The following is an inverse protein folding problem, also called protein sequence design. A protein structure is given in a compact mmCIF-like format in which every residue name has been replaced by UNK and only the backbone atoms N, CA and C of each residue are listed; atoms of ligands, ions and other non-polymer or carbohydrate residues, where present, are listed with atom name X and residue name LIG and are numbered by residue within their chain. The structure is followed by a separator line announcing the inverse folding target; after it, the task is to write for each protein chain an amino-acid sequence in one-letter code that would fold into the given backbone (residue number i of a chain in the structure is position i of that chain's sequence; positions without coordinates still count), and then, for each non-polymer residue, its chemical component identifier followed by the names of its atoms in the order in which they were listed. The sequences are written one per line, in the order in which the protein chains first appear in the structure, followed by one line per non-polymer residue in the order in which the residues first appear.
data_IF_659383099704
#
_entry.id   IF_659383099704
#
_cell.length_a   1.000
_cell.length_b   1.000
_cell.length_c   1.000
_cell.angle_alpha   90.00
_cell.angle_beta   90.00
_cell.angle_gamma   90.00
#
_symmetry.space_group_name_H-M   'P 1'
#
loop_
_entity.id
_entity.type
_entity.pdbx_description
1 polymer ?
#
# COMPACT_ATOMS: atom_id res chain seq x y z
N UNK A 1 -22.57 28.13 86.45
CA UNK A 1 -21.72 27.96 85.32
C UNK A 1 -22.68 28.08 84.09
N UNK A 2 -22.66 29.09 83.50
CA UNK A 2 -23.57 29.28 82.04
C UNK A 2 -22.71 29.85 81.10
N UNK A 3 -21.83 29.49 80.94
CA UNK A 3 -21.21 30.20 79.41
C UNK A 3 -22.42 30.85 78.58
N UNK A 4 -22.64 32.50 78.53
CA UNK A 4 -23.66 32.43 77.57
C UNK A 4 -23.39 32.46 76.25
N UNK A 5 -24.10 32.17 75.71
CA UNK A 5 -24.81 31.79 73.95
C UNK A 5 -23.53 32.34 73.37
N UNK A 6 -23.51 33.66 73.38
CA UNK A 6 -22.64 34.75 72.88
C UNK A 6 -21.03 34.18 72.24
N UNK A 7 -20.84 33.60 73.45
CA UNK A 7 -18.98 33.07 73.44
C UNK A 7 -19.16 32.04 72.99
N UNK A 8 -19.90 30.99 72.97
CA UNK A 8 -20.43 29.69 71.89
C UNK A 8 -20.69 29.90 70.32
N UNK A 9 -21.34 31.04 70.30
CA UNK A 9 -21.41 31.36 68.91
C UNK A 9 -20.40 31.77 68.31
N UNK A 10 -19.43 32.48 68.68
CA UNK A 10 -18.10 33.25 68.52
C UNK A 10 -16.99 31.91 68.15
N UNK A 11 -17.22 31.32 69.50
CA UNK A 11 -16.31 30.21 69.91
C UNK A 11 -16.76 29.23 68.38
N UNK A 12 -18.29 29.04 68.13
CA UNK A 12 -18.16 28.57 66.82
C UNK A 12 -17.91 28.79 65.16
N UNK A 13 -18.06 29.63 65.48
CA UNK A 13 -17.74 30.89 64.08
C UNK A 13 -15.75 29.99 64.01
N UNK A 14 -15.53 31.09 65.09
CA UNK A 14 -14.18 31.03 64.99
C UNK A 14 -13.26 29.42 64.84
N UNK A 15 -13.87 28.21 65.33
CA UNK A 15 -13.36 27.09 65.20
C UNK A 15 -14.11 26.65 63.70
N UNK A 16 -15.03 27.24 63.26
CA UNK A 16 -15.20 26.92 61.61
C UNK A 16 -14.50 27.83 60.11
N UNK A 17 -14.44 29.09 61.24
CA UNK A 17 -13.65 29.87 60.23
C UNK A 17 -12.15 29.78 60.01
N UNK A 18 -11.45 28.90 61.86
CA UNK A 18 -9.74 29.00 61.57
C UNK A 18 -9.68 27.30 61.09
N UNK A 19 -10.76 26.54 61.20
CA UNK A 19 -10.29 25.08 60.04
C UNK A 19 -10.03 25.63 58.36
N UNK A 20 -10.37 26.35 57.94
CA UNK A 20 -9.96 27.09 56.96
C UNK A 20 -8.70 27.98 56.75
N UNK A 21 -8.47 28.06 58.18
CA UNK A 21 -7.08 28.94 58.38
C UNK A 21 -5.40 28.17 59.06
N UNK A 22 -6.03 26.93 59.49
CA UNK A 22 -5.30 26.23 60.57
C UNK A 22 -4.75 25.22 60.07
N UNK A 23 -5.00 24.94 58.11
CA UNK A 23 -4.24 24.06 57.20
C UNK A 23 -4.15 24.79 56.33
N UNK A 24 -3.07 25.08 55.60
CA UNK A 24 -2.79 26.05 54.67
C UNK A 24 -3.20 25.77 53.32
N UNK A 25 -4.29 24.97 53.24
CA UNK A 25 -5.28 24.53 52.72
C UNK A 25 -6.36 24.90 52.56
N UNK A 26 -6.80 25.15 50.86
CA UNK A 26 -8.57 25.87 50.24
C UNK A 26 -8.88 24.83 50.30
N UNK A 27 -9.95 23.87 50.71
CA UNK A 27 -10.67 22.67 50.40
C UNK A 27 -12.18 22.92 50.06
N UNK A 28 -12.62 22.45 49.15
CA UNK A 28 -13.95 22.67 48.48
C UNK A 28 -14.43 21.59 48.70
N UNK A 29 -13.76 20.14 49.53
CA UNK A 29 -14.59 18.70 49.27
C UNK A 29 -15.26 18.48 50.40
N UNK A 30 -16.70 17.78 49.53
CA UNK A 30 -17.35 17.04 50.27
C UNK A 30 -17.30 15.78 50.00
N UNK A 31 -16.44 15.37 51.13
CA UNK A 31 -16.01 13.91 51.03
C UNK A 31 -15.60 13.42 50.01
N UNK A 32 -13.90 13.59 50.14
CA UNK A 32 -13.44 12.95 48.90
C UNK A 32 -13.66 12.97 47.47
N UNK A 33 -14.65 13.84 47.18
CA UNK A 33 -15.15 14.02 45.77
C UNK A 33 -14.88 15.51 45.15
N UNK A 34 -14.55 16.18 45.68
CA UNK A 34 -14.75 17.39 45.49
C UNK A 34 -12.94 18.55 45.26
N UNK A 35 -12.88 19.37 45.25
CA UNK A 35 -11.39 20.07 44.83
C UNK A 35 -10.78 20.23 45.74
N UNK A 36 -9.38 19.91 45.85
CA UNK A 36 -8.33 19.75 46.80
C UNK A 36 -7.28 20.43 46.17
N UNK A 37 -6.84 21.79 46.86
CA UNK A 37 -5.53 22.77 46.94
C UNK A 37 -4.29 22.13 47.66
N UNK A 38 -3.22 21.95 47.32
CA UNK A 38 -2.08 21.73 48.34
C UNK A 38 -1.67 23.24 48.30
N UNK A 39 -0.90 23.35 49.45
CA UNK A 39 -0.12 24.65 49.73
C UNK A 39 1.42 24.71 48.61
N UNK A 40 1.64 23.59 48.34
CA UNK A 40 3.00 23.40 46.80
C UNK A 40 2.08 23.62 45.32
N UNK A 41 0.74 23.81 45.34
CA UNK A 41 0.45 24.41 43.90
C UNK A 41 -0.67 23.05 43.54
N UNK A 42 -0.38 21.57 43.94
CA UNK A 42 -1.07 20.63 43.19
C UNK A 42 -2.48 20.81 43.36
N UNK A 43 -3.51 20.48 42.69
CA UNK A 43 -4.94 20.80 41.82
C UNK A 43 -5.32 19.20 42.10
N UNK A 44 -5.92 18.72 43.39
CA UNK A 44 -6.58 17.24 42.98
C UNK A 44 -8.48 17.96 42.96
N UNK A 45 -8.76 17.09 42.12
CA UNK A 45 -10.36 16.69 41.97
C UNK A 45 -10.62 15.27 42.21
N UNK A 46 -11.75 15.02 42.87
CA UNK A 46 -11.95 13.37 43.47
C UNK A 46 -10.43 12.82 44.35
N UNK A 47 -9.70 13.96 44.84
CA UNK A 47 -8.44 12.90 45.19
C UNK A 47 -7.45 14.33 46.03
N UNK A 48 -7.58 14.33 47.19
CA UNK A 48 -6.78 14.95 48.62
C UNK A 48 -5.32 14.60 48.32
N UNK A 49 -5.06 13.87 47.82
CA UNK A 49 -3.45 13.93 47.98
C UNK A 49 -2.96 13.48 46.48
N UNK A 50 -3.15 14.41 45.99
CA UNK A 50 -2.68 14.71 44.03
C UNK A 50 -1.00 14.90 44.11
N UNK A 51 -0.33 13.58 42.94
CA UNK A 51 0.75 13.00 43.23
C UNK A 51 1.45 14.50 41.63
N UNK A 52 0.74 15.33 41.10
CA UNK A 52 0.97 16.13 39.96
C UNK A 52 -0.13 17.23 40.11
N UNK A 53 0.80 18.45 39.56
CA UNK A 53 -0.02 19.29 39.34
C UNK A 53 -1.37 19.67 39.10
N UNK A 54 -1.76 18.99 38.55
CA UNK A 54 -3.42 18.85 38.12
C UNK A 54 -3.59 17.11 37.98
N UNK A 55 -4.42 16.36 38.74
CA UNK A 55 -4.88 15.56 39.13
C UNK A 55 -6.36 14.96 38.92
N UNK A 56 -7.00 14.34 38.35
CA UNK A 56 -8.43 13.87 38.47
C UNK A 56 -8.50 12.41 38.82
N UNK A 57 -9.39 12.43 39.68
CA UNK A 57 -9.55 10.43 40.45
C UNK A 57 -10.89 10.60 40.02
N UNK A 58 -11.46 9.63 40.15
CA UNK A 58 -12.58 8.93 40.39
C UNK A 58 -12.63 7.54 40.57
N UNK A 59 -12.84 7.18 41.64
CA UNK A 59 -13.10 5.07 42.48
C UNK A 59 -14.46 5.03 42.05
N UNK A 60 -14.64 3.93 41.52
CA UNK A 60 -16.26 3.56 41.21
C UNK A 60 -17.46 3.89 40.87
N UNK A 61 -17.40 4.18 39.61
CA UNK A 61 -18.80 4.11 38.98
C UNK A 61 -18.40 3.83 37.60
N UNK A 62 -19.94 3.58 36.69
CA UNK A 62 -19.71 3.39 35.32
C UNK A 62 -19.84 4.58 34.31
N UNK A 63 -19.20 5.74 34.81
CA UNK A 63 -19.02 7.10 34.08
C UNK A 63 -17.55 7.53 34.02
N UNK A 64 -16.91 7.32 32.87
CA UNK A 64 -15.37 8.37 32.66
C UNK A 64 -14.70 9.16 33.03
N UNK A 65 -13.77 9.42 33.23
CA UNK A 65 -12.97 10.66 34.01
C UNK A 65 -12.98 11.36 32.42
N UNK A 66 -13.44 12.45 32.26
CA UNK A 66 -13.16 13.45 31.69
C UNK A 66 -12.65 14.77 31.53
N UNK A 67 -11.58 15.05 30.75
CA UNK A 67 -11.15 16.36 30.31
C UNK A 67 -12.44 16.83 29.11
N UNK A 68 -12.66 17.90 29.32
CA UNK A 68 -13.27 18.32 28.36
C UNK A 68 -12.87 20.10 27.80
N UNK A 69 -12.37 20.05 26.81
CA UNK A 69 -11.59 21.27 26.11
C UNK A 69 -12.69 21.68 24.97
N UNK A 70 -13.63 22.72 25.09
CA UNK A 70 -14.20 23.19 23.79
C UNK A 70 -14.17 24.48 24.13
N UNK A 71 -14.19 24.84 22.71
CA UNK A 71 -13.94 26.15 22.55
C UNK A 71 -15.45 26.48 21.82
N UNK A 72 -16.02 27.23 21.87
CA UNK A 72 -17.85 27.42 21.38
C UNK A 72 -17.52 29.16 20.42
N UNK A 73 -15.95 29.14 20.18
CA UNK A 73 -16.18 30.63 19.04
C UNK A 73 -16.36 30.12 17.69
N UNK A 74 -16.63 30.85 17.05
CA UNK A 74 -17.05 30.77 15.76
C UNK A 74 -16.09 31.12 14.43
N UNK A 75 -14.72 31.58 14.88
CA UNK A 75 -13.73 32.28 13.92
C UNK A 75 -13.07 30.78 13.39
N UNK A 76 -12.29 30.45 12.43
CA UNK A 76 -11.26 29.76 11.98
C UNK A 76 -10.01 29.28 13.15
N UNK A 77 -10.21 30.26 14.06
CA UNK A 77 -8.72 29.72 14.85
C UNK A 77 -9.30 29.47 16.15
N UNK A 78 -10.35 29.41 16.43
CA UNK A 78 -11.09 29.21 17.57
C UNK A 78 -11.08 27.76 17.75
N UNK A 79 -9.86 27.71 18.13
CA UNK A 79 -9.52 25.87 18.41
C UNK A 79 -9.44 25.45 19.77
N UNK A 80 -9.16 23.94 20.04
CA UNK A 80 -9.35 23.50 21.19
C UNK A 80 -8.34 22.18 21.24
N UNK A 81 -7.47 22.92 22.11
CA UNK A 81 -5.80 22.40 22.15
C UNK A 81 -5.28 22.21 23.31
N UNK A 82 -5.21 20.82 23.49
CA UNK A 82 -4.12 20.63 24.53
C UNK A 82 -2.75 20.60 24.40
N UNK A 83 -2.13 21.39 25.03
CA UNK A 83 0.02 21.20 24.63
C UNK A 83 0.90 21.52 25.43
N UNK A 84 1.66 20.58 25.40
CA UNK A 84 3.08 19.91 25.80
C UNK A 84 4.29 20.35 25.59
N UNK A 85 4.79 20.97 26.21
CA UNK A 85 6.09 22.24 25.65
C UNK A 85 7.20 21.92 26.55
N UNK A 86 8.33 21.97 26.42
CA UNK A 86 9.67 21.67 27.06
C UNK A 86 10.71 23.06 26.42
N UNK A 87 10.92 23.39 27.48
CA UNK A 87 12.07 25.23 26.83
C UNK A 87 12.20 25.61 25.70
N UNK A 88 10.53 25.95 25.04
CA UNK A 88 10.33 26.38 24.15
C UNK A 88 11.03 26.04 22.62
N UNK A 89 11.65 24.54 23.14
CA UNK A 89 12.22 23.70 22.04
C UNK A 89 11.20 23.30 21.09
N UNK A 90 10.55 22.45 21.71
CA UNK A 90 9.48 21.23 21.53
C UNK A 90 8.29 21.62 21.95
N UNK A 91 7.62 22.12 21.09
CA UNK A 91 5.87 22.36 21.59
C UNK A 91 5.47 21.68 20.68
N UNK A 92 4.16 20.38 21.21
CA UNK A 92 3.20 19.63 20.47
C UNK A 92 1.88 20.04 21.31
N UNK A 93 1.21 20.37 19.87
CA UNK A 93 -0.34 20.55 20.28
C UNK A 93 -1.00 19.04 19.75
N UNK A 94 -2.07 18.66 20.34
CA UNK A 94 -3.11 17.79 20.15
C UNK A 94 -4.39 18.88 19.79
N UNK A 95 -5.23 18.74 19.22
CA UNK A 95 -6.84 19.32 19.52
C UNK A 95 -7.37 19.14 17.93
N UNK A 96 -8.51 19.80 18.24
CA UNK A 96 -9.37 20.39 17.01
C UNK A 96 -8.94 21.45 16.13
N UNK A 97 -8.59 21.01 14.82
CA UNK A 97 -8.54 22.85 14.03
C UNK A 97 -10.07 22.79 13.29
N UNK A 98 -10.83 24.13 13.81
CA UNK A 98 -12.27 23.95 13.54
C UNK A 98 -12.30 24.64 12.02
N UNK A 99 -11.33 25.05 11.47
CA UNK A 99 -11.32 25.87 10.66
C UNK A 99 -11.39 24.48 9.38
N UNK A 100 -10.97 23.14 9.57
CA UNK A 100 -10.96 21.99 9.01
C UNK A 100 -11.85 20.83 9.47
N UNK A 101 -12.30 21.46 10.97
CA UNK A 101 -12.54 19.56 11.38
C UNK A 101 -12.09 19.03 11.53
N UNK A 102 -10.53 18.88 11.53
CA UNK A 102 -10.09 17.51 12.05
C UNK A 102 -9.34 17.72 13.24
N UNK A 103 -9.27 16.50 13.72
CA UNK A 103 -8.36 15.98 14.51
C UNK A 103 -6.94 16.01 14.36
N UNK A 104 -6.08 16.63 15.09
CA UNK A 104 -4.63 17.28 14.55
C UNK A 104 -3.76 17.18 15.95
N UNK A 105 -2.61 15.79 15.32
CA UNK A 105 -1.42 16.47 16.29
C UNK A 105 -0.42 17.16 15.64
N UNK A 106 0.23 18.48 15.87
CA UNK A 106 0.83 19.12 15.45
C UNK A 106 2.32 19.37 16.02
N UNK A 107 3.06 19.53 15.07
CA UNK A 107 4.30 20.66 15.78
C UNK A 107 4.63 21.90 16.15
N UNK A 108 4.17 22.35 16.85
CA UNK A 108 4.04 23.91 17.70
C UNK A 108 2.62 23.78 18.51
N UNK A 109 2.34 25.35 18.46
CA UNK A 109 0.80 25.73 18.82
C UNK A 109 -0.15 25.65 18.04
N UNK A 110 0.09 25.77 16.90
CA UNK A 110 -0.52 25.87 15.33
C UNK A 110 -1.19 24.92 14.72
N UNK A 111 -2.32 24.50 14.20
CA UNK A 111 -2.44 23.13 13.09
C UNK A 111 -2.67 24.00 11.81
N UNK A 112 -1.75 25.13 11.44
CA UNK A 112 -1.59 25.63 10.14
C UNK A 112 -0.72 25.25 9.55
N UNK A 113 0.28 24.55 10.01
CA UNK A 113 1.56 23.98 9.22
C UNK A 113 1.95 22.61 9.82
N UNK A 114 2.60 21.59 9.93
CA UNK A 114 3.60 20.96 10.63
C UNK A 114 2.34 19.72 11.54
N UNK A 115 1.61 19.23 10.80
CA UNK A 115 0.55 18.39 11.00
C UNK A 115 1.41 17.11 11.27
N UNK A 116 1.59 16.03 12.40
CA UNK A 116 2.00 14.64 12.35
C UNK A 116 0.99 13.40 11.62
N UNK A 117 -0.05 14.05 12.37
CA UNK A 117 -1.25 12.84 12.61
C UNK A 117 -2.79 13.93 12.30
N UNK A 118 -3.74 13.35 11.56
CA UNK A 118 -4.67 14.05 11.08
C UNK A 118 -6.24 12.70 11.20
N UNK A 119 -7.14 12.98 11.85
CA UNK A 119 -8.39 12.62 11.64
C UNK A 119 -9.06 13.10 10.83
N UNK A 120 -9.69 13.46 9.77
CA UNK A 120 -11.07 14.27 8.99
C UNK A 120 -12.38 13.67 9.94
N UNK A 121 -13.44 14.52 8.98
CA UNK A 121 -14.60 14.61 9.74
C UNK A 121 -15.24 13.17 9.41
N UNK A 122 -14.39 12.80 8.53
CA UNK A 122 -15.51 11.01 7.86
C UNK A 122 -14.28 10.08 8.11
N UNK A 123 -13.72 10.04 9.72
CA UNK A 123 -12.60 9.05 9.36
C UNK A 123 -11.38 8.83 9.11
N UNK A 124 -10.60 9.36 8.10
CA UNK A 124 -9.32 9.18 7.45
C UNK A 124 -8.47 9.53 8.31
N UNK A 125 -7.42 9.09 8.47
CA UNK A 125 -6.05 9.22 8.89
C UNK A 125 -5.04 9.51 8.01
N UNK A 126 -4.76 10.92 8.22
CA UNK A 126 -3.18 11.10 7.82
C UNK A 126 -2.14 10.59 8.45
N UNK A 127 -0.51 10.65 8.26
CA UNK A 127 0.32 10.47 8.97
C UNK A 127 1.34 10.86 8.20
N UNK A 128 2.23 12.10 8.60
CA UNK A 128 2.79 13.00 7.37
C UNK A 128 2.38 14.06 6.72
N UNK A 129 0.66 14.14 6.40
CA UNK A 129 -0.26 14.09 5.28
C UNK A 129 -1.32 15.25 5.97
N UNK A 130 -1.97 16.12 5.49
CA UNK A 130 -3.17 16.79 5.62
C UNK A 130 -4.25 15.73 4.68
N UNK A 131 -3.61 15.29 3.85
CA UNK A 131 -5.11 14.49 3.02
C UNK A 131 -4.14 13.18 2.61
N UNK A 132 -4.57 12.45 3.38
CA UNK A 132 -4.70 10.93 2.74
C UNK A 132 -5.64 10.67 1.44
N UNK A 133 -5.33 10.07 0.86
CA UNK A 133 -6.23 9.38 -0.75
C UNK A 133 -7.00 7.99 -0.33
N UNK A 134 -7.36 7.71 1.24
CA UNK A 134 -8.16 6.92 1.65
C UNK A 134 -8.06 6.99 3.05
N UNK A 135 -8.94 5.75 3.70
CA UNK A 135 -8.64 5.53 5.14
C UNK A 135 -7.53 6.07 6.22
N UNK A 136 -6.37 5.55 5.06
CA UNK A 136 -4.80 5.76 5.57
C UNK A 136 -4.13 6.36 4.49
N UNK A 137 -3.55 7.63 5.07
CA UNK A 137 -2.70 8.20 4.14
C UNK A 137 -1.46 8.33 4.95
N UNK A 138 -0.14 7.49 4.58
CA UNK A 138 1.17 7.93 5.37
C UNK A 138 2.33 8.00 3.98
N UNK A 139 2.39 9.68 4.39
CA UNK A 139 2.94 10.69 3.38
C UNK A 139 4.71 10.94 4.31
N UNK A 140 5.84 11.23 3.58
CA UNK A 140 6.43 12.02 3.61
C UNK A 140 7.15 13.10 2.37
N UNK A 141 8.07 13.61 2.12
CA UNK A 141 8.21 14.27 1.15
C UNK A 141 9.04 13.43 -0.27
N UNK A 142 9.67 12.18 0.06
CA UNK A 142 10.29 11.05 -0.84
C UNK A 142 10.04 9.72 -0.84
N UNK A 143 8.86 8.99 0.49
CA UNK A 143 8.63 7.68 0.49
C UNK A 143 7.18 8.01 1.26
N UNK A 144 5.94 7.26 0.32
CA UNK A 144 4.87 7.11 0.81
C UNK A 144 3.54 6.15 0.46
N UNK A 145 2.91 5.44 1.42
CA UNK A 145 1.95 4.89 0.87
C UNK A 145 0.89 5.10 1.14
N UNK A 146 -0.03 5.31 0.02
CA UNK A 146 -1.13 5.86 0.17
C UNK A 146 -2.32 4.90 -1.15
N UNK A 147 -3.89 5.10 -0.98
CA UNK A 147 -4.39 5.02 -2.00
C UNK A 147 -4.89 5.37 -3.14
N UNK A 148 -4.97 5.47 -4.51
CA UNK A 148 -5.08 6.11 -5.88
C UNK A 148 -6.38 6.29 -5.78
N UNK A 149 -6.83 7.13 -6.72
CA UNK A 149 -8.65 7.39 -7.40
C UNK A 149 -9.13 5.91 -7.91
N UNK A 150 -8.18 4.90 -8.20
CA UNK A 150 -9.17 4.12 -8.84
C UNK A 150 -9.19 2.74 -6.92
N UNK A 151 -8.59 3.20 -6.14
CA UNK A 151 -9.08 2.20 -4.98
C UNK A 151 -8.08 1.21 -4.67
N UNK A 152 -7.08 1.59 -5.84
CA UNK A 152 -5.60 0.39 -5.40
C UNK A 152 -4.72 0.82 -3.85
N UNK A 153 -4.06 0.27 -3.59
CA UNK A 153 -2.46 0.62 -2.45
C UNK A 153 -1.76 0.67 -3.54
N UNK A 154 -1.47 2.04 -3.34
CA UNK A 154 -0.11 2.60 -4.16
C UNK A 154 1.44 2.59 -2.91
N UNK A 155 2.70 2.25 -3.35
CA UNK A 155 3.70 2.13 -2.79
C UNK A 155 4.66 3.48 -3.40
N UNK A 156 4.76 4.59 -2.77
CA UNK A 156 5.41 5.63 -3.89
C UNK A 156 7.37 5.83 -3.01
N UNK A 157 8.03 5.51 -4.30
CA UNK A 157 9.12 6.02 -3.37
C UNK A 157 10.06 7.29 -4.66
N UNK A 158 10.46 7.98 -4.09
CA UNK A 158 11.34 8.82 -4.95
C UNK A 158 12.20 8.24 -6.19
N UNK A 159 13.38 6.89 -5.95
CA UNK A 159 13.81 6.29 -6.57
C UNK A 159 13.19 5.47 -7.54
N UNK A 160 12.35 4.77 -7.50
CA UNK A 160 11.36 3.98 -8.48
C UNK A 160 10.10 4.49 -8.63
N UNK A 161 9.72 5.82 -8.51
CA UNK A 161 8.60 6.16 -8.97
C UNK A 161 7.42 5.34 -8.11
N UNK A 162 5.86 5.27 -8.62
CA UNK A 162 4.43 4.91 -7.61
C UNK A 162 4.28 3.55 -8.80
N UNK A 163 4.23 2.16 -7.53
CA UNK A 163 4.05 1.03 -7.71
C UNK A 163 2.41 0.84 -7.17
N UNK A 164 1.93 0.13 -8.13
CA UNK A 164 0.55 -0.40 -7.10
C UNK A 164 1.10 -2.17 -7.07
N UNK A 165 0.23 -2.73 -6.40
CA UNK A 165 -0.09 -3.87 -6.12
C UNK A 165 0.36 -4.57 -7.12
N UNK A 166 -0.40 -4.09 -8.32
CA UNK A 166 -0.61 -5.37 -9.38
C UNK A 166 0.74 -5.00 -10.58
N UNK A 167 1.17 -3.89 -10.12
CA UNK A 167 2.69 -3.43 -10.74
C UNK A 167 3.79 -4.53 -9.94
N UNK A 168 4.04 -4.90 -8.92
CA UNK A 168 4.45 -5.69 -8.15
C UNK A 168 4.33 -7.22 -8.50
N UNK A 169 3.25 -7.65 -8.88
CA UNK A 169 2.45 -9.08 -9.50
C UNK A 169 3.25 -9.32 -11.15
N UNK A 170 3.18 -8.10 -11.35
CA UNK A 170 3.09 -8.42 -13.09
C UNK A 170 4.69 -7.88 -13.96
N UNK A 171 5.76 -8.95 -13.80
CA UNK A 171 6.81 -8.67 -14.89
C UNK A 171 6.05 -8.32 -16.16
N UNK A 172 6.69 -7.06 -16.49
CA UNK A 172 6.12 -6.58 -17.83
C UNK A 172 7.32 -7.28 -18.70
N UNK A 173 6.60 -7.28 -20.06
CA UNK A 173 7.26 -8.29 -21.41
C UNK A 173 8.79 -7.70 -20.92
N UNK A 174 8.97 -6.39 -21.00
CA UNK A 174 10.67 -5.49 -20.80
C UNK A 174 11.18 -6.25 -19.88
N UNK A 175 10.40 -6.53 -18.59
CA UNK A 175 11.62 -7.31 -17.56
C UNK A 175 11.14 -8.49 -17.71
N UNK A 176 10.73 -9.78 -18.38
CA UNK A 176 11.02 -10.48 -18.63
C UNK A 176 11.94 -11.00 -19.73
N UNK A 177 12.18 -10.06 -20.79
CA UNK A 177 13.16 -9.95 -21.47
C UNK A 177 14.45 -9.31 -21.19
N UNK A 178 14.51 -9.35 -20.47
CA UNK A 178 16.22 -8.52 -19.56
C UNK A 178 16.23 -9.38 -18.81
N UNK A 179 15.59 -10.19 -18.18
CA UNK A 179 15.61 -11.43 -17.42
C UNK A 179 16.24 -12.70 -18.63
N UNK A 180 16.28 -12.79 -19.90
CA UNK A 180 16.94 -12.93 -20.80
C UNK A 180 15.78 -14.54 -21.51
N UNK A 181 14.70 -14.49 -21.17
CA UNK A 181 13.36 -15.28 -21.24
C UNK A 181 12.51 -14.51 -22.68
N UNK A 182 12.65 -15.31 -23.67
CA UNK A 182 12.08 -14.48 -25.15
C UNK A 182 10.69 -14.72 -24.82
N UNK A 183 9.95 -13.36 -25.01
CA UNK A 183 8.54 -13.23 -25.00
C UNK A 183 8.20 -12.97 -26.16
N UNK A 184 7.35 -14.11 -26.65
CA UNK A 184 6.15 -14.02 -27.67
C UNK A 184 5.61 -15.37 -27.78
N UNK A 185 4.79 -15.61 -28.98
CA UNK A 185 4.20 -16.68 -29.12
C UNK A 185 5.84 -17.62 -29.74
N UNK A 186 5.97 -18.29 -29.05
CA UNK A 186 7.01 -19.23 -29.47
C UNK A 186 6.27 -20.31 -30.64
N UNK A 187 6.47 -19.78 -31.85
CA UNK A 187 6.10 -20.77 -33.00
C UNK A 187 7.51 -21.77 -32.83
N UNK A 188 6.75 -23.14 -32.20
CA UNK A 188 8.42 -24.04 -32.35
C UNK A 188 8.45 -24.25 -33.92
N UNK A 189 9.73 -23.69 -34.44
CA UNK A 189 10.02 -23.74 -35.71
C UNK A 189 10.34 -25.28 -36.00
N UNK A 190 9.49 -26.01 -36.63
CA UNK A 190 8.99 -27.47 -37.25
C UNK A 190 9.52 -27.66 -38.48
N UNK A 191 10.22 -26.59 -38.95
CA UNK A 191 10.65 -26.44 -40.22
C UNK A 191 12.63 -26.85 -40.25
N UNK A 192 12.63 -28.13 -39.87
CA UNK A 192 14.26 -28.55 -40.06
C UNK A 192 14.79 -28.53 -40.68
N UNK A 193 14.31 -28.04 -41.82
CA UNK A 193 14.99 -28.07 -43.39
C UNK A 193 15.39 -26.75 -43.86
N UNK A 194 16.04 -26.55 -44.24
CA UNK A 194 16.55 -25.43 -44.92
C UNK A 194 16.21 -25.33 -46.66
N UNK A 195 15.25 -24.27 -46.77
CA UNK A 195 14.29 -24.25 -48.01
C UNK A 195 15.31 -23.88 -49.27
N UNK A 196 15.25 -23.77 -50.00
CA UNK A 196 16.14 -23.59 -51.91
C UNK A 196 16.65 -22.09 -51.51
N UNK A 197 16.01 -20.96 -50.93
CA UNK A 197 16.84 -20.02 -50.28
C UNK A 197 17.92 -19.94 -49.71
N UNK A 198 17.52 -20.69 -48.81
CA UNK A 198 18.37 -20.77 -47.54
C UNK A 198 19.92 -21.85 -48.31
N UNK A 199 19.94 -22.32 -48.83
CA UNK A 199 20.77 -23.31 -49.80
C UNK A 199 21.57 -22.54 -50.77
N UNK A 200 20.64 -21.58 -51.27
CA UNK A 200 21.38 -20.64 -51.96
C UNK A 200 22.42 -19.62 -51.31
N UNK A 201 21.44 -19.27 -50.16
CA UNK A 201 22.36 -18.26 -49.20
C UNK A 201 23.56 -18.48 -48.39
N UNK A 202 23.50 -20.15 -48.38
CA UNK A 202 25.07 -20.13 -47.92
C UNK A 202 25.68 -20.10 -49.72
N UNK A 203 25.55 -20.21 -50.30
CA UNK A 203 26.55 -20.29 -51.72
C UNK A 203 26.74 -21.37 -53.09
N UNK A 204 25.65 -22.13 -52.45
CA UNK A 204 25.44 -23.84 -52.76
C UNK A 204 24.49 -23.72 -54.06
N UNK A 205 24.73 -23.91 -55.27
CA UNK A 205 23.83 -23.80 -56.24
C UNK A 205 23.04 -25.16 -56.04
N UNK A 206 21.15 -24.91 -55.89
CA UNK A 206 19.95 -25.73 -55.60
C UNK A 206 19.72 -26.59 -56.90
N UNK A 207 19.99 -27.65 -56.99
CA UNK A 207 19.54 -28.72 -58.13
C UNK A 207 20.13 -29.85 -57.76
N UNK A 208 19.83 -30.86 -59.04
CA UNK A 208 20.19 -32.14 -59.08
C UNK A 208 21.60 -32.04 -59.81
N UNK A 209 22.43 -32.63 -58.86
CA UNK A 209 23.83 -32.80 -58.87
C UNK A 209 24.32 -33.85 -59.57
N UNK A 210 24.40 -33.92 -61.22
CA UNK A 210 25.32 -35.14 -62.07
C UNK A 210 26.51 -35.44 -61.42
N UNK A 211 26.72 -36.51 -61.32
CA UNK A 211 28.73 -36.74 -60.80
C UNK A 211 28.98 -37.23 -61.87
N UNK A 212 30.36 -36.30 -61.97
CA UNK A 212 30.87 -36.24 -63.62
C UNK A 212 31.22 -38.16 -63.93
N UNK A 213 31.04 -38.82 -64.42
CA UNK A 213 31.62 -39.74 -64.60
C UNK A 213 32.39 -40.01 -66.18
N UNK A 214 33.60 -39.90 -66.28
CA UNK A 214 34.41 -39.77 -67.38
C UNK A 214 33.96 -40.42 -68.42
N UNK A 215 32.57 -41.52 -68.47
CA UNK A 215 31.96 -42.63 -69.38
C UNK A 215 31.03 -41.52 -70.22
N UNK A 216 31.24 -41.88 -71.71
CA UNK A 216 29.81 -41.19 -72.43
C UNK A 216 28.86 -42.12 -72.33
N UNK A 217 27.65 -41.35 -72.80
CA UNK A 217 26.14 -42.45 -72.74
C UNK A 217 26.19 -43.97 -73.19
N UNK A 218 27.32 -43.74 -74.25
CA UNK A 218 27.42 -45.22 -74.98
C UNK A 218 28.30 -46.22 -74.06
N UNK A 219 29.17 -45.55 -72.85
CA UNK A 219 30.21 -46.44 -71.86
C UNK A 219 29.25 -46.59 -70.63
N UNK A 220 28.15 -46.03 -70.33
CA UNK A 220 27.02 -46.03 -68.87
C UNK A 220 26.26 -47.31 -69.79
N UNK A 221 26.00 -47.12 -70.87
CA UNK A 221 24.98 -48.10 -71.83
C UNK A 221 25.42 -49.71 -71.43
N UNK A 222 26.89 -49.53 -71.80
CA UNK A 222 27.63 -50.90 -72.18
C UNK A 222 27.77 -51.50 -70.90
N UNK A 223 27.47 -51.01 -69.94
CA UNK A 223 27.89 -51.55 -68.49
C UNK A 223 26.48 -52.38 -67.91
N UNK A 224 25.35 -51.92 -68.83
CA UNK A 224 23.42 -52.27 -68.07
C UNK A 224 22.89 -50.84 -67.40
N UNK A 225 23.77 -50.16 -67.29
CA UNK A 225 22.92 -48.85 -66.79
C UNK A 225 21.80 -47.88 -67.87
N UNK A 226 20.79 -47.44 -67.07
CA UNK A 226 20.26 -46.98 -67.93
C UNK A 226 20.58 -45.41 -68.16
N UNK A 227 21.64 -44.58 -68.95
CA UNK A 227 21.29 -43.16 -69.00
C UNK A 227 20.35 -42.32 -69.34
N UNK A 228 20.40 -41.22 -68.35
CA UNK A 228 19.46 -40.18 -68.57
C UNK A 228 19.17 -39.49 -67.41
N UNK A 229 18.73 -38.49 -67.10
CA UNK A 229 18.75 -37.26 -65.57
C UNK A 229 18.27 -38.55 -64.61
N UNK A 230 18.58 -39.02 -63.36
CA UNK A 230 18.31 -39.91 -62.26
C UNK A 230 17.83 -38.84 -61.42
N UNK A 231 16.56 -38.05 -61.06
CA UNK A 231 15.90 -37.75 -60.56
C UNK A 231 15.95 -38.66 -59.49
N UNK A 232 16.94 -38.92 -58.25
CA UNK A 232 16.66 -38.91 -56.90
C UNK A 232 15.09 -38.61 -56.75
N UNK A 233 14.03 -39.96 -56.44
CA UNK A 233 12.89 -39.33 -56.37
C UNK A 233 12.83 -38.84 -55.23
N UNK A 234 13.08 -37.21 -54.79
CA UNK A 234 12.66 -36.50 -53.91
C UNK A 234 11.40 -36.24 -53.49
N UNK A 235 10.41 -37.21 -54.20
CA UNK A 235 9.09 -37.03 -53.65
C UNK A 235 8.95 -38.75 -52.99
N UNK A 236 9.45 -38.70 -51.64
CA UNK A 236 9.37 -39.69 -50.88
C UNK A 236 7.13 -40.24 -50.42
N UNK A 237 6.65 -38.91 -50.99
CA UNK A 237 5.06 -39.18 -50.97
C UNK A 237 4.26 -39.59 -52.55
N UNK A 238 3.69 -40.64 -52.25
CA UNK A 238 2.85 -40.80 -53.03
C UNK A 238 2.24 -40.05 -53.71
N UNK A 239 1.94 -39.30 -54.64
CA UNK A 239 1.17 -38.33 -55.05
C UNK A 239 -0.85 -38.59 -55.21
N UNK A 240 -1.30 -37.97 -55.52
CA UNK A 240 -3.09 -38.49 -55.07
C UNK A 240 -3.13 -39.26 -56.50
N UNK A 241 -2.73 -38.95 -57.63
CA UNK A 241 -2.59 -40.42 -58.95
C UNK A 241 -2.04 -41.13 -58.37
N UNK A 242 -1.18 -41.30 -57.71
CA UNK A 242 -0.15 -42.71 -56.96
C UNK A 242 -1.39 -43.03 -56.15
N UNK A 243 -2.42 -42.28 -55.40
CA UNK A 243 -2.84 -42.87 -54.68
C UNK A 243 -4.12 -43.56 -55.15
N UNK A 244 -4.54 -42.79 -55.98
CA UNK A 244 -5.57 -43.54 -56.94
C UNK A 244 -5.57 -45.06 -57.64
N UNK A 245 -4.56 -44.78 -58.00
CA UNK A 245 -3.51 -46.01 -59.13
C UNK A 245 -3.38 -47.26 -57.82
N UNK A 246 -3.76 -46.83 -56.73
CA UNK A 246 -3.35 -48.16 -55.85
C UNK A 246 -4.57 -48.63 -55.19
N UNK A 247 -5.71 -48.28 -55.81
CA UNK A 247 -7.16 -48.20 -55.39
C UNK A 247 -7.55 -47.79 -54.02
N UNK A 248 -6.92 -46.76 -53.35
CA UNK A 248 -7.54 -45.92 -52.57
C UNK A 248 -8.04 -44.77 -53.53
N UNK A 249 -8.97 -44.33 -52.56
CA UNK A 249 -9.81 -42.97 -52.89
C UNK A 249 -8.90 -41.57 -52.35
N UNK A 250 -7.94 -40.78 -53.35
CA UNK A 250 -7.69 -39.71 -52.30
C UNK A 250 -8.82 -38.78 -52.12
N UNK A 251 -8.84 -38.13 -50.88
CA UNK A 251 -9.70 -37.12 -50.72
C UNK A 251 -9.60 -36.95 -48.92
N UNK A 252 -10.14 -35.86 -48.49
CA UNK A 252 -10.76 -35.98 -47.25
C UNK A 252 -12.10 -37.33 -46.91
N UNK A 253 -11.37 -38.18 -45.97
CA UNK A 253 -12.71 -39.46 -45.60
C UNK A 253 -13.31 -38.75 -44.41
N UNK A 254 -14.63 -38.65 -44.70
CA UNK A 254 -15.70 -38.12 -43.66
C UNK A 254 -16.28 -40.02 -43.45
N UNK A 255 -15.71 -39.77 -41.74
CA UNK A 255 -16.56 -40.87 -41.22
C UNK A 255 -18.25 -40.99 -41.12
N UNK A 256 -18.85 -41.68 -41.93
CA UNK A 256 -20.23 -41.70 -41.35
C UNK A 256 -20.67 -42.48 -39.76
N UNK A 257 -20.94 -41.77 -38.96
CA UNK A 257 -20.49 -42.83 -37.77
C UNK A 257 -21.98 -42.34 -36.89
N UNK A 258 -23.01 -42.78 -38.23
CA UNK A 258 -24.79 -43.15 -37.68
C UNK A 258 -24.71 -44.77 -38.17
N UNK A 259 -24.77 -45.57 -36.77
CA UNK A 259 -25.55 -46.84 -36.51
C UNK A 259 -26.63 -46.47 -36.50
#
# INVERSE_FOLDING_TARGET
MILKSEKILIIAIITLTLGFFTTNEVCFAVEDEGLYVEVEGNVGIGTTDPSYLLQLLKNGSAAPIQLDIHNTGTNDADDSILSFGVQGLIDFGMGIDRSTGKFTITKGKSFLIDNFFTIDDIGNIGIGTLVSGGLLGLKDEFTYLDRDDNNNLTFTDVVTGTKTLADLIKLTYIEIAEMGFVTGAHTVDTDTHIDQTGIEGLGFTAGAHTVDTTLDQSGVEGLGFVTGAHTVDTDTHIDQTGIEGLGFTAGAHTVDTTL
#
